data_IF_046462121623
#
_entry.id   IF_046462121623
#
_cell.length_a   1.000
_cell.length_b   1.000
_cell.length_c   1.000
_cell.angle_alpha   90.00
_cell.angle_beta   90.00
_cell.angle_gamma   90.00
#
_symmetry.space_group_name_H-M   'P 1'
#
loop_
_entity.id
_entity.type
_entity.pdbx_description
1 polymer ?
#
# COMPACT_ATOMS: atom_id res chain seq x y z
N UNK A 1 -12.32 5.86 2.89
CA UNK A 1 -12.33 6.96 3.94
C UNK A 1 -10.94 7.19 4.43
N UNK A 2 -10.68 8.28 4.09
CA UNK A 2 -9.64 8.92 4.12
C UNK A 2 -9.20 9.22 6.03
N UNK A 3 -8.28 8.96 6.89
CA UNK A 3 -8.08 9.09 8.09
C UNK A 3 -6.51 9.05 7.94
N UNK A 4 -6.38 10.50 8.94
CA UNK A 4 -5.18 10.50 9.58
C UNK A 4 -4.85 9.86 10.54
N UNK A 5 -3.55 9.23 10.76
CA UNK A 5 -3.13 8.09 11.49
C UNK A 5 -2.27 8.97 12.74
N UNK A 6 -2.36 7.77 13.62
CA UNK A 6 -1.91 8.43 14.74
C UNK A 6 -0.36 7.34 14.58
N UNK A 7 0.20 6.99 13.80
CA UNK A 7 1.46 6.12 13.57
C UNK A 7 2.36 7.39 13.15
N UNK A 8 3.50 7.76 13.74
CA UNK A 8 4.38 8.55 13.21
C UNK A 8 4.81 8.47 11.89
N UNK A 9 5.00 6.80 11.26
CA UNK A 9 5.16 7.06 9.94
C UNK A 9 4.49 7.20 8.89
N UNK A 10 2.84 7.38 9.40
CA UNK A 10 2.27 7.63 8.39
C UNK A 10 1.31 8.87 8.44
N UNK A 11 1.40 9.20 6.76
CA UNK A 11 0.47 11.06 6.45
C UNK A 11 -0.39 10.66 6.76
N UNK A 12 -0.79 10.01 6.10
CA UNK A 12 -2.41 9.40 5.38
C UNK A 12 -2.62 8.10 5.34
N UNK A 13 -4.04 7.68 5.63
CA UNK A 13 -4.07 6.70 5.20
C UNK A 13 -5.41 6.65 4.26
N UNK A 14 -5.68 5.49 3.43
CA UNK A 14 -7.02 5.39 2.69
C UNK A 14 -7.70 3.88 2.29
N UNK A 15 -8.82 3.30 2.76
CA UNK A 15 -8.86 1.83 3.31
C UNK A 15 -9.90 2.23 1.85
N UNK A 16 -10.00 1.07 1.05
CA UNK A 16 -10.62 0.94 -0.12
C UNK A 16 -11.31 -0.70 0.14
N UNK A 17 -12.58 -0.79 0.13
CA UNK A 17 -13.52 -2.28 0.30
C UNK A 17 -13.74 -2.90 -1.34
N UNK A 18 -13.26 -3.73 -1.55
CA UNK A 18 -13.18 -4.31 -3.14
C UNK A 18 -13.19 -5.72 -2.74
N UNK A 19 -14.26 -6.54 -3.44
CA UNK A 19 -14.89 -7.86 -3.58
C UNK A 19 -13.80 -8.64 -4.39
N UNK A 20 -13.71 -9.64 -3.85
CA UNK A 20 -12.30 -10.53 -3.92
C UNK A 20 -11.28 -10.37 -4.40
N UNK A 21 -10.65 -9.94 -3.59
CA UNK A 21 -9.23 -9.85 -3.28
C UNK A 21 -8.91 -10.48 -1.86
N UNK A 22 -7.24 -10.39 -1.84
CA UNK A 22 -6.63 -10.82 -0.78
C UNK A 22 -6.78 -12.44 -0.49
N UNK A 23 -8.08 -12.76 -0.77
CA UNK A 23 -8.87 -14.53 -0.59
C UNK A 23 -8.97 -14.61 0.84
N UNK A 24 -9.16 -15.64 1.52
CA UNK A 24 -9.21 -15.76 3.33
C UNK A 24 -7.81 -15.47 3.86
N UNK A 25 -7.00 -15.21 3.39
CA UNK A 25 -5.71 -15.02 4.35
C UNK A 25 -5.28 -13.48 3.64
N UNK A 26 -5.77 -12.77 2.51
CA UNK A 26 -5.29 -11.77 2.72
C UNK A 26 -4.21 -12.02 1.51
N UNK A 27 -3.37 -13.04 1.23
CA UNK A 27 -2.31 -13.95 0.77
C UNK A 27 -2.20 -13.28 -0.85
N UNK A 28 -3.36 -13.55 -1.68
CA UNK A 28 -3.30 -13.21 -3.52
C UNK A 28 -2.84 -11.08 -3.59
N UNK A 29 -2.14 -11.47 -4.38
CA UNK A 29 -1.83 -10.13 -4.87
C UNK A 29 -2.31 -9.99 -6.09
N UNK A 30 -3.84 -9.03 -5.84
CA UNK A 30 -4.64 -8.62 -7.05
C UNK A 30 -3.64 -7.98 -7.99
N UNK A 31 -2.93 -8.77 -8.69
CA UNK A 31 -1.83 -7.87 -9.81
C UNK A 31 -2.81 -7.38 -10.74
N UNK A 32 -3.82 -6.69 -11.37
CA UNK A 32 -4.82 -6.14 -11.90
C UNK A 32 -4.17 -4.31 -11.48
N UNK A 33 -4.79 -4.57 -9.83
CA UNK A 33 -3.84 -2.91 -9.69
C UNK A 33 -2.51 -2.71 -9.01
N UNK A 34 -1.94 -3.53 -9.11
CA UNK A 34 -0.22 -3.35 -9.08
C UNK A 34 0.84 -3.07 -10.66
N UNK A 35 0.34 -3.85 -11.48
CA UNK A 35 -0.06 -3.27 -12.79
C UNK A 35 -0.26 -2.03 -13.34
N UNK A 36 -1.28 -1.52 -12.42
CA UNK A 36 -1.95 -0.17 -12.59
C UNK A 36 -1.10 0.82 -12.07
N UNK A 37 -0.06 0.54 -10.84
CA UNK A 37 0.68 1.03 -10.25
C UNK A 37 2.06 1.40 -10.76
N UNK A 38 2.51 0.72 -11.45
CA UNK A 38 3.99 0.01 -12.39
C UNK A 38 3.14 1.75 -13.77
N UNK A 39 2.13 0.77 -14.65
CA UNK A 39 1.69 1.88 -15.70
C UNK A 39 1.95 3.50 -14.89
N UNK A 40 1.30 3.78 -13.67
CA UNK A 40 1.27 4.96 -13.60
C UNK A 40 2.58 5.45 -12.65
N UNK A 41 3.59 4.93 -12.98
CA UNK A 41 4.91 5.09 -12.64
C UNK A 41 5.49 4.84 -11.33
N UNK A 42 4.64 4.31 -10.22
CA UNK A 42 5.07 3.69 -9.37
C UNK A 42 6.49 2.34 -9.32
N UNK A 43 7.37 2.94 -8.56
CA UNK A 43 8.10 1.79 -8.47
C UNK A 43 8.33 1.36 -6.98
N UNK A 44 7.87 -0.53 -7.32
CA UNK A 44 8.23 -1.13 -6.01
C UNK A 44 9.74 -1.01 -5.50
N UNK A 45 9.88 -0.74 -3.95
CA UNK A 45 10.92 -0.56 -3.49
C UNK A 45 11.08 -2.22 -2.64
N UNK A 46 11.59 -3.17 -3.26
CA UNK A 46 11.13 -4.36 -2.97
C UNK A 46 12.05 -5.17 -2.03
N UNK A 47 13.20 -4.25 -1.60
CA UNK A 47 14.47 -4.49 -0.53
C UNK A 47 13.89 -4.05 0.59
N UNK A 48 12.76 -2.88 0.85
CA UNK A 48 11.94 -2.75 1.89
C UNK A 48 11.02 -3.17 2.41
N UNK A 49 10.11 -4.41 1.73
CA UNK A 49 9.13 -5.50 1.88
C UNK A 49 8.99 -5.66 3.41
N UNK A 50 8.05 -5.50 4.05
CA UNK A 50 7.77 -6.06 5.39
C UNK A 50 6.61 -7.18 5.34
N UNK A 51 7.14 -8.49 5.39
CA UNK A 51 5.63 -9.75 5.16
C UNK A 51 4.96 -9.11 4.03
N UNK A 52 3.83 -8.79 4.38
CA UNK A 52 2.72 -8.65 2.81
C UNK A 52 2.24 -7.13 2.61
N UNK A 53 3.16 -6.03 3.85
CA UNK A 53 2.86 -4.92 3.57
C UNK A 53 4.37 -4.55 2.27
N UNK A 54 3.78 -3.82 1.40
CA UNK A 54 4.26 -3.25 -0.08
C UNK A 54 4.95 -2.23 -0.14
N UNK A 55 5.97 -1.41 -0.06
CA UNK A 55 6.44 -0.12 -0.17
C UNK A 55 6.49 0.43 -1.77
N UNK A 56 6.08 1.54 -2.61
CA UNK A 56 6.11 2.05 -3.41
C UNK A 56 6.70 3.47 -3.68
N UNK A 57 7.30 3.98 -4.52
CA UNK A 57 8.09 5.35 -4.68
C UNK A 57 7.57 6.18 -5.94
N UNK A 58 7.08 7.04 -6.13
CA UNK A 58 7.27 7.80 -6.93
C UNK A 58 7.51 9.36 -6.45
N UNK A 59 8.09 10.24 -7.44
CA UNK A 59 8.80 11.46 -7.54
C UNK A 59 9.02 11.70 -5.28
N UNK A 60 9.45 11.25 -5.01
CA UNK A 60 9.91 11.10 -3.17
C UNK A 60 8.44 11.08 -3.12
N UNK A 61 7.71 10.87 -2.70
CA UNK A 61 6.53 10.38 -2.11
C UNK A 61 6.31 8.54 -1.99
N UNK A 62 6.42 7.91 -0.74
CA UNK A 62 6.45 6.83 -0.61
C UNK A 62 4.75 6.41 -0.37
N UNK A 63 3.99 5.45 -0.60
CA UNK A 63 2.89 4.78 -0.03
C UNK A 63 3.71 3.50 0.04
N UNK A 64 3.10 2.91 1.67
CA UNK A 64 2.74 1.64 1.85
C UNK A 64 1.25 0.97 1.61
N UNK A 65 1.95 -0.15 0.58
CA UNK A 65 0.45 -0.93 0.44
C UNK A 65 0.29 -2.17 1.28
N UNK A 66 -1.16 -2.40 1.87
CA UNK A 66 -1.58 -3.42 2.37
C UNK A 66 -2.45 -4.36 1.88
N UNK A 67 -3.04 -5.65 1.29
CA UNK A 67 -3.98 -6.19 1.05
C UNK A 67 -4.62 -7.21 2.04
N UNK A 68 -5.77 -7.15 2.54
CA UNK A 68 -6.55 -8.23 3.14
C UNK A 68 -7.48 -8.75 2.66
N UNK A 69 -8.34 -9.83 2.91
CA UNK A 69 -9.42 -10.18 2.22
C UNK A 69 -10.00 -8.95 2.46
N UNK A 70 -10.85 -8.85 0.71
CA UNK A 70 -11.71 -7.50 0.56
C UNK A 70 -11.34 -6.42 0.79
N UNK A 71 -10.25 -5.85 1.28
CA UNK A 71 -9.58 -4.56 1.72
C UNK A 71 -8.74 -4.17 1.11
N UNK A 72 -8.32 -3.27 0.20
CA UNK A 72 -7.40 -2.79 -0.16
C UNK A 72 -6.58 -1.22 0.59
N UNK A 73 -5.93 -1.47 1.72
CA UNK A 73 -5.11 -0.33 2.27
C UNK A 73 -3.81 0.25 1.83
N UNK A 74 -4.10 1.69 1.35
CA UNK A 74 -2.82 2.50 1.10
C UNK A 74 -2.61 3.81 1.83
N UNK A 75 -0.97 3.66 2.33
CA UNK A 75 -0.61 4.91 3.10
C UNK A 75 0.40 5.51 2.69
N UNK A 76 0.36 6.82 2.47
CA UNK A 76 1.29 7.50 2.17
C UNK A 76 2.12 7.56 3.39
N UNK A 77 3.18 7.64 3.40
CA UNK A 77 4.49 7.80 4.79
C UNK A 77 4.92 9.28 4.84
N UNK A 78 5.28 9.44 5.71
CA UNK A 78 5.96 10.56 6.31
C UNK A 78 7.37 10.36 5.69
N UNK A 79 7.56 11.71 5.28
CA UNK A 79 9.19 12.05 4.19
C UNK A 79 10.25 11.24 5.30
N UNK A 80 10.19 11.09 6.43
CA UNK A 80 11.32 10.89 7.39
C UNK A 80 10.72 9.55 8.27
N UNK A 81 9.97 8.65 7.70
CA UNK A 81 9.11 7.39 8.30
C UNK A 81 10.52 6.72 7.98
N UNK A 82 10.45 5.51 9.40
CA UNK A 82 10.93 4.32 9.32
C UNK A 82 10.30 3.24 9.19
N UNK A 83 11.10 2.69 7.58
CA UNK A 83 10.40 1.23 7.39
C UNK A 83 11.41 0.69 6.78
#
# INVERSE_FOLDING_TARGET
>A
MTTTSSNPNIKIGVKYELDNIGGEQGLYRPDHYFNKLEDAGWVELEDKRLGHVQFFEKEGTVIAIEIHEDTFDIHEMNKDAKY
#
